data_IF_114160905181
#
_entry.id   IF_114160905181
#
_cell.length_a   1.000
_cell.length_b   1.000
_cell.length_c   1.000
_cell.angle_alpha   90.00
_cell.angle_beta   90.00
_cell.angle_gamma   90.00
#
_symmetry.space_group_name_H-M   'P 1'
#
loop_
_entity.id
_entity.type
_entity.pdbx_description
1 polymer ?
#
# COMPACT_ATOMS: atom_id res chain seq x y z
N UNK A 1 -18.18 5.32 0.68
CA UNK A 1 -16.90 5.05 1.08
C UNK A 1 -16.08 5.70 -0.14
N UNK A 2 -15.39 6.51 -0.40
CA UNK A 2 -14.77 6.80 -1.55
C UNK A 2 -13.27 5.86 -1.82
N UNK A 3 -13.26 5.53 -2.94
CA UNK A 3 -12.24 4.65 -3.20
C UNK A 3 -10.93 5.75 -4.07
N UNK A 4 -9.99 5.57 -3.63
CA UNK A 4 -8.90 6.35 -3.78
C UNK A 4 -7.45 5.22 -4.62
N UNK A 5 -7.01 5.42 -5.18
CA UNK A 5 -5.79 4.67 -5.79
C UNK A 5 -4.77 4.73 -5.37
N UNK A 6 -3.45 5.00 -4.98
CA UNK A 6 -2.13 5.67 -4.78
C UNK A 6 -1.33 4.91 -6.17
N UNK A 7 -0.73 5.40 -6.92
CA UNK A 7 0.75 4.67 -7.87
C UNK A 7 1.72 5.51 -7.34
N UNK A 8 2.62 3.64 -6.78
CA UNK A 8 3.91 4.15 -6.39
C UNK A 8 4.57 4.02 -7.30
N UNK A 9 6.13 3.92 -7.34
CA UNK A 9 7.20 4.27 -8.69
C UNK A 9 7.67 2.73 -8.69
N UNK A 10 7.15 1.60 -8.06
CA UNK A 10 7.35 -0.18 -8.13
C UNK A 10 6.58 -0.30 -9.91
N UNK A 11 6.72 -1.92 -9.68
CA UNK A 11 6.23 -2.71 -10.94
C UNK A 11 4.20 -1.80 -11.00
N UNK A 12 4.21 -1.58 -11.84
CA UNK A 12 2.70 -1.06 -12.34
C UNK A 12 2.51 -1.81 -13.90
N UNK A 13 2.65 -3.34 -14.11
CA UNK A 13 2.05 -4.24 -14.98
C UNK A 13 0.73 -4.36 -14.51
N UNK A 14 0.38 -4.29 -13.14
CA UNK A 14 -0.93 -4.56 -12.73
C UNK A 14 -1.51 -3.58 -12.07
N UNK A 15 -2.84 -2.79 -11.99
CA UNK A 15 -3.15 -1.39 -11.82
C UNK A 15 -4.16 -1.38 -12.70
N UNK A 16 -5.40 -1.04 -12.00
CA UNK A 16 -6.43 -0.17 -12.07
C UNK A 16 -7.03 1.31 -11.96
N UNK A 17 -7.88 1.71 -13.44
CA UNK A 17 -8.22 3.51 -13.31
C UNK A 17 -9.51 3.75 -12.68
N UNK A 18 -10.41 2.63 -12.14
CA UNK A 18 -11.68 2.49 -11.89
C UNK A 18 -11.79 3.30 -10.03
N UNK A 19 -11.42 4.10 -10.37
CA UNK A 19 -11.26 4.46 -9.14
C UNK A 19 -11.95 6.02 -8.56
N UNK A 20 -12.48 6.49 -7.68
CA UNK A 20 -12.60 8.11 -7.59
C UNK A 20 -12.15 9.15 -7.68
N UNK A 21 -10.63 8.81 -6.73
CA UNK A 21 -9.34 10.08 -6.45
C UNK A 21 -8.09 8.65 -7.02
N UNK A 22 -7.31 9.32 -8.06
CA UNK A 22 -6.07 8.98 -8.67
C UNK A 22 -4.90 9.67 -7.73
N UNK A 23 -3.68 9.31 -6.75
CA UNK A 23 -3.00 9.58 -6.46
C UNK A 23 -1.79 9.15 -7.15
N UNK A 24 -1.04 10.13 -7.48
CA UNK A 24 0.32 9.62 -7.97
C UNK A 24 1.69 10.02 -6.73
N UNK A 25 2.53 8.78 -6.50
CA UNK A 25 3.56 9.17 -5.84
C UNK A 25 5.17 8.79 -7.01
N UNK A 26 5.77 10.20 -6.36
CA UNK A 26 6.92 10.63 -7.29
C UNK A 26 6.62 9.56 -8.81
N UNK A 27 7.30 9.36 -9.09
CA UNK A 27 7.39 7.97 -10.73
C UNK A 27 6.02 7.81 -10.89
N UNK A 28 5.51 7.46 -10.05
CA UNK A 28 3.66 7.14 -10.33
C UNK A 28 2.92 8.23 -10.96
N UNK A 29 3.37 9.38 -10.46
CA UNK A 29 2.88 10.49 -11.28
C UNK A 29 2.91 10.60 -12.23
N UNK A 30 4.05 10.40 -12.72
CA UNK A 30 4.19 9.94 -14.23
C UNK A 30 3.76 8.94 -14.87
N UNK A 31 3.72 8.29 -14.15
CA UNK A 31 2.79 6.70 -14.91
C UNK A 31 1.84 7.04 -15.22
N UNK A 32 0.80 7.78 -13.95
CA UNK A 32 -0.60 8.16 -14.30
C UNK A 32 -0.72 9.38 -15.71
N UNK A 33 0.31 9.79 -15.95
CA UNK A 33 -0.16 10.53 -16.94
C UNK A 33 0.58 10.63 -18.64
N UNK A 34 1.32 8.92 -18.75
CA UNK A 34 1.85 8.63 -19.09
C UNK A 34 0.28 7.75 -19.63
N UNK A 35 -0.44 6.90 -18.81
CA UNK A 35 -1.79 6.55 -19.25
C UNK A 35 -2.67 7.61 -19.93
N UNK A 36 -2.27 8.48 -19.85
CA UNK A 36 -3.40 9.87 -20.26
C UNK A 36 -4.15 10.39 -19.22
N UNK A 37 -4.07 10.20 -17.76
CA UNK A 37 -4.71 10.70 -16.73
C UNK A 37 -3.94 11.22 -15.97
N UNK A 38 -4.66 12.99 -15.69
CA UNK A 38 -4.19 13.56 -14.74
C UNK A 38 -4.53 13.47 -13.24
N UNK A 39 -3.30 13.33 -12.24
CA UNK A 39 -3.40 12.90 -11.58
C UNK A 39 -4.12 13.36 -10.46
N UNK A 40 -5.15 13.45 -9.50
CA UNK A 40 -5.78 14.08 -8.83
C UNK A 40 -4.93 15.13 -7.22
N UNK A 41 -3.95 13.93 -7.12
CA UNK A 41 -2.86 14.63 -5.99
C UNK A 41 -1.55 13.73 -6.64
N UNK A 42 -0.69 14.50 -6.64
CA UNK A 42 0.93 14.20 -7.32
C UNK A 42 1.72 14.50 -5.46
N UNK A 43 1.95 13.45 -5.01
CA UNK A 43 2.88 13.72 -3.84
C UNK A 43 4.52 13.13 -3.88
N UNK A 44 5.22 13.74 -3.51
CA UNK A 44 6.90 13.21 -3.63
C UNK A 44 7.38 14.47 -3.58
N UNK A 45 9.04 14.00 -3.17
CA UNK A 45 10.10 15.05 -3.13
C UNK A 45 10.39 15.38 -4.61
N UNK A 46 10.07 13.86 -5.73
CA UNK A 46 10.40 13.79 -6.81
C UNK A 46 11.74 14.47 -7.50
N UNK A 47 12.66 13.21 -6.53
CA UNK A 47 14.28 13.08 -6.94
C UNK A 47 14.50 12.19 -8.15
N UNK A 48 13.18 11.28 -8.33
CA UNK A 48 13.57 10.42 -9.62
C UNK A 48 12.63 10.38 -10.89
N UNK A 49 12.41 11.79 -10.96
CA UNK A 49 12.30 12.45 -12.24
C UNK A 49 12.99 13.32 -12.72
N UNK A 50 12.89 13.44 -14.14
CA UNK A 50 13.68 15.25 -14.75
C UNK A 50 13.46 16.76 -14.21
N UNK A 51 13.80 17.21 -14.40
CA UNK A 51 13.19 18.91 -14.33
C UNK A 51 11.94 18.92 -15.39
N UNK A 52 12.31 17.88 -16.79
CA UNK A 52 11.34 18.49 -17.49
C UNK A 52 9.67 17.67 -17.31
N UNK A 53 10.44 16.44 -16.61
CA UNK A 53 8.83 15.68 -16.06
C UNK A 53 8.32 16.44 -15.15
N UNK A 54 9.39 17.11 -14.12
CA UNK A 54 7.94 17.54 -12.56
C UNK A 54 7.40 18.74 -13.18
N UNK A 55 7.80 19.83 -14.21
CA UNK A 55 7.14 20.16 -14.58
C UNK A 55 5.90 19.72 -15.12
N UNK A 56 6.46 18.61 -16.13
CA UNK A 56 4.92 18.35 -16.60
C UNK A 56 3.67 17.96 -15.28
N UNK A 57 4.30 17.22 -14.66
CA UNK A 57 3.22 16.55 -13.44
C UNK A 57 2.84 18.08 -12.73
N UNK A 58 3.74 19.12 -12.54
CA UNK A 58 2.69 20.07 -11.81
C UNK A 58 2.25 21.00 -12.75
N UNK A 59 1.95 20.96 -14.21
CA UNK A 59 0.63 21.28 -14.82
C UNK A 59 -0.41 20.75 -15.11
N UNK A 60 -0.71 19.34 -15.02
CA UNK A 60 -1.58 18.42 -15.00
C UNK A 60 -1.98 17.53 -13.60
N UNK A 61 -0.97 17.95 -12.97
CA UNK A 61 -1.84 17.07 -11.73
C UNK A 61 -3.06 18.51 -11.22
N UNK A 62 -3.95 17.99 -10.29
CA UNK A 62 -4.86 18.65 -9.64
C UNK A 62 -4.60 19.70 -8.49
N UNK A 63 -3.53 18.95 -7.84
CA UNK A 63 -2.61 19.15 -6.37
C UNK A 63 -1.59 18.98 -6.63
N UNK A 64 -0.44 19.13 -6.03
CA UNK A 64 0.94 18.43 -6.01
C UNK A 64 1.29 18.89 -4.52
N UNK A 65 1.86 18.28 -3.56
CA UNK A 65 2.51 18.06 -2.73
C UNK A 65 3.73 18.02 -2.68
N UNK A 66 4.25 18.94 -2.27
CA UNK A 66 5.94 19.03 -2.66
C UNK A 66 6.61 18.31 -1.55
N UNK A 67 7.68 17.19 -1.36
CA UNK A 67 7.85 16.66 0.23
C UNK A 67 9.22 17.76 -0.08
N UNK A 68 10.09 17.82 1.57
CA UNK A 68 11.90 18.07 1.25
C UNK A 68 12.17 16.75 1.37
N UNK A 69 13.55 16.83 0.74
CA UNK A 69 14.05 15.43 0.46
C UNK A 69 14.87 14.83 2.00
N UNK A 70 15.18 15.65 2.46
CA UNK A 70 15.11 15.50 4.13
C UNK A 70 14.31 15.73 5.20
N UNK A 71 13.72 14.23 5.25
CA UNK A 71 12.29 13.70 5.54
C UNK A 71 12.31 12.15 6.85
N UNK A 72 11.68 11.66 7.20
CA UNK A 72 11.81 11.09 8.33
C UNK A 72 10.89 9.67 7.44
N UNK A 73 9.69 10.63 7.12
CA UNK A 73 8.41 9.59 5.95
C UNK A 73 8.77 9.48 5.06
N UNK A 74 8.83 8.00 4.17
CA UNK A 74 8.55 7.73 2.86
C UNK A 74 8.03 9.07 1.89
N UNK A 75 7.75 8.66 0.79
CA UNK A 75 6.92 9.83 -0.19
C UNK A 75 5.77 8.80 -0.20
N UNK A 76 5.66 7.50 -0.17
CA UNK A 76 4.32 6.86 0.07
C UNK A 76 3.55 6.94 1.57
N UNK A 77 4.25 7.23 2.54
CA UNK A 77 3.80 7.25 3.72
C UNK A 77 3.39 8.57 3.92
N UNK A 78 3.98 9.94 3.00
CA UNK A 78 3.18 11.20 3.04
C UNK A 78 1.83 10.86 2.17
N UNK A 79 1.79 10.79 1.08
CA UNK A 79 0.87 10.21 0.19
C UNK A 79 -0.49 9.32 0.84
N UNK A 80 -0.55 8.35 1.81
CA UNK A 80 -1.48 7.90 2.43
C UNK A 80 -1.35 9.20 3.57
N UNK A 81 -0.89 9.49 3.90
CA UNK A 81 -1.06 10.84 5.35
C UNK A 81 -2.16 11.68 4.56
N UNK A 82 -1.22 12.11 3.39
CA UNK A 82 -1.73 13.42 2.89
C UNK A 82 -3.86 12.49 1.98
N UNK A 83 -3.68 11.58 1.70
CA UNK A 83 -4.97 11.19 1.05
C UNK A 83 -6.19 10.88 2.65
N UNK A 84 -5.22 10.43 3.79
CA UNK A 84 -6.22 10.46 4.65
C UNK A 84 -6.59 11.70 5.43
N UNK A 85 -5.62 12.89 5.13
CA UNK A 85 -6.22 14.31 5.67
C UNK A 85 -7.26 14.83 4.47
N UNK A 86 -7.55 14.26 3.56
CA UNK A 86 -8.38 14.44 2.16
C UNK A 86 -9.62 13.81 2.19
N UNK A 87 -9.46 12.12 2.87
CA UNK A 87 -10.46 11.46 2.19
C UNK A 87 -10.35 10.48 3.82
N UNK A 88 -11.35 11.05 4.62
CA UNK A 88 -10.32 9.87 6.42
C UNK A 88 -11.34 8.93 6.63
N UNK A 89 -12.21 8.37 5.30
CA UNK A 89 -13.42 7.42 5.20
C UNK A 89 -12.76 6.64 3.84
N UNK A 90 -11.86 7.33 3.26
CA UNK A 90 -11.43 6.17 2.25
C UNK A 90 -11.08 4.58 2.00
N UNK A 91 -11.65 4.23 1.58
CA UNK A 91 -10.34 2.49 1.15
C UNK A 91 -9.28 3.11 0.09
N UNK A 92 -8.41 2.72 0.37
CA UNK A 92 -7.14 3.57 -0.21
C UNK A 92 -6.17 1.68 -0.54
N UNK A 93 -6.54 1.75 -2.24
CA UNK A 93 -5.83 0.59 -2.92
C UNK A 93 -4.17 1.30 -3.20
N UNK A 94 -3.09 0.66 -3.03
CA UNK A 94 -2.00 0.87 -3.20
C UNK A 94 -1.48 0.74 -4.75
N UNK A 95 -0.76 0.23 -5.87
CA UNK A 95 -0.54 -0.07 -7.27
C UNK A 95 1.09 0.14 -6.74
N UNK A 96 2.16 -0.26 -7.37
CA UNK A 96 3.36 -0.04 -7.87
C UNK A 96 4.20 -0.33 -6.79
N UNK A 97 3.71 -1.13 -5.05
CA UNK A 97 4.38 -0.95 -4.20
C UNK A 97 5.48 -1.82 -4.19
N UNK A 98 5.57 -2.86 -4.78
CA UNK A 98 6.43 -4.20 -5.16
C UNK A 98 7.37 -3.56 -6.28
N UNK A 99 8.77 -4.44 -6.26
CA UNK A 99 9.36 -4.15 -7.58
C UNK A 99 10.90 -3.64 -7.24
N UNK A 100 11.94 -3.63 -7.85
CA UNK A 100 13.16 -2.88 -7.99
C UNK A 100 14.06 -3.08 -6.31
N UNK A 101 14.11 -1.98 -5.64
CA UNK A 101 14.57 -1.76 -4.34
C UNK A 101 13.66 -2.97 -3.11
N UNK A 102 14.23 -3.73 -2.40
CA UNK A 102 13.88 -4.64 -1.39
C UNK A 102 13.34 -4.12 -0.02
N UNK A 103 14.14 -2.72 0.34
CA UNK A 103 13.98 -2.04 1.59
C UNK A 103 13.04 -1.39 1.09
N UNK A 104 12.22 -0.89 -0.06
CA UNK A 104 11.08 0.36 -0.29
C UNK A 104 9.99 -0.70 -0.47
N UNK A 105 10.14 -1.88 -0.67
CA UNK A 105 9.11 -2.84 -0.63
C UNK A 105 9.08 -2.98 0.89
N UNK A 106 9.74 -3.16 1.57
CA UNK A 106 9.87 -3.86 3.15
C UNK A 106 9.60 -2.56 4.05
N UNK A 107 9.58 -1.26 3.36
CA UNK A 107 8.85 0.20 4.43
C UNK A 107 7.35 0.10 3.97
N UNK A 108 6.89 -0.41 2.35
CA UNK A 108 5.27 -0.49 1.95
C UNK A 108 4.82 -1.67 2.97
N UNK A 109 5.64 -2.60 3.01
CA UNK A 109 4.61 -3.83 3.82
C UNK A 109 4.73 -3.11 5.40
N UNK A 110 5.21 -2.48 5.72
CA UNK A 110 5.12 -2.12 7.33
C UNK A 110 4.87 -0.74 6.99
N UNK A 111 3.99 -0.15 6.32
CA UNK A 111 3.39 0.89 6.68
C UNK A 111 2.92 1.73 7.84
N UNK A 112 2.08 0.55 8.36
CA UNK A 112 1.44 0.17 9.77
C UNK A 112 2.43 0.32 10.89
N UNK A 113 3.78 0.71 10.66
CA UNK A 113 4.45 1.34 11.78
C UNK A 113 4.67 2.46 12.33
N UNK A 114 4.22 3.13 11.00
CA UNK A 114 4.24 4.62 11.64
C UNK A 114 2.49 4.84 11.91
N UNK A 115 2.80 5.51 13.64
CA UNK A 115 1.94 5.57 14.33
C UNK A 115 0.52 6.22 14.18
N UNK A 116 0.96 7.61 12.89
CA UNK A 116 0.19 7.69 12.24
C UNK A 116 -0.91 7.37 11.25
N UNK A 117 -0.43 6.60 10.44
CA UNK A 117 -1.01 5.63 9.77
C UNK A 117 -1.26 4.29 10.10
N UNK A 118 -0.90 4.15 11.51
CA UNK A 118 -1.73 2.60 11.96
C UNK A 118 -3.04 2.88 12.20
N UNK A 119 -3.69 4.02 13.18
CA UNK A 119 -5.12 3.82 12.61
C UNK A 119 -5.75 3.81 11.54
N UNK A 120 -5.42 4.28 10.55
CA UNK A 120 -6.03 3.95 9.30
C UNK A 120 -5.75 2.50 8.53
N UNK A 121 -5.16 1.62 8.94
CA UNK A 121 -4.40 0.13 8.83
C UNK A 121 -5.48 -0.82 8.18
N UNK A 122 -6.60 -0.95 8.31
CA UNK A 122 -7.73 -1.67 8.04
C UNK A 122 -8.18 -0.71 6.15
N UNK A 123 -7.77 0.00 6.43
CA UNK A 123 -8.32 0.63 4.93
C UNK A 123 -7.09 0.73 4.13
N UNK A 124 -6.42 0.32 4.29
CA UNK A 124 -5.29 0.45 3.49
C UNK A 124 -5.12 -1.05 2.57
N UNK A 125 -4.92 -0.98 1.55
CA UNK A 125 -4.46 -2.18 0.59
C UNK A 125 -3.52 -2.23 -0.50
N UNK A 126 -2.33 -3.21 -0.20
CA UNK A 126 -1.11 -3.53 -1.58
C UNK A 126 -1.61 -4.02 -2.15
N UNK A 127 -1.45 -4.07 -3.72
CA UNK A 127 -2.23 -4.82 -4.95
C UNK A 127 -1.11 -4.67 -5.81
N UNK A 128 -0.88 -6.23 -6.37
CA UNK A 128 0.18 -6.53 -7.21
C UNK A 128 -0.42 -7.27 -8.24
N UNK A 129 -0.26 -8.05 -9.38
CA UNK A 129 -0.54 -8.92 -9.86
C UNK A 129 -1.17 -10.48 -8.91
N UNK A 130 -0.44 -10.75 -7.81
CA UNK A 130 -0.30 -11.83 -7.61
C UNK A 130 -0.81 -11.91 -5.97
N UNK A 131 -0.58 -10.46 -5.58
CA UNK A 131 -0.82 -10.49 -4.05
C UNK A 131 -1.24 -9.21 -4.16
N UNK A 132 -2.31 -9.52 -2.43
CA UNK A 132 -3.13 -8.96 -1.84
C UNK A 132 -2.53 -8.75 -0.47
N UNK A 133 -2.03 -7.64 0.01
CA UNK A 133 -1.54 -7.27 1.40
C UNK A 133 -2.66 -6.56 2.18
N UNK A 134 -3.05 -6.82 3.24
CA UNK A 134 -4.15 -6.53 4.05
C UNK A 134 -3.70 -6.13 5.29
N UNK A 135 -4.07 -4.86 6.18
CA UNK A 135 -3.94 -5.23 7.56
C UNK A 135 -4.81 -5.64 8.31
N UNK A 136 -4.51 -6.04 9.81
CA UNK A 136 -5.91 -6.30 10.83
C UNK A 136 -5.14 -5.41 12.13
N UNK A 137 -5.65 -5.15 13.41
CA UNK A 137 -5.04 -4.46 14.06
C UNK A 137 -5.44 -5.96 15.51
N UNK A 138 -4.15 -5.86 16.14
CA UNK A 138 -4.35 -6.94 17.56
C UNK A 138 -5.97 -7.11 17.90
N UNK A 139 -6.47 -8.90 17.37
CA UNK A 139 -7.84 -8.73 18.39
C UNK A 139 -8.28 -10.25 17.60
N UNK A 140 -9.46 -10.81 17.55
CA UNK A 140 -10.13 -11.82 16.43
C UNK A 140 -10.55 -11.17 15.14
N UNK A 141 -10.49 -11.65 13.89
CA UNK A 141 -10.53 -10.99 12.75
C UNK A 141 -11.33 -12.37 12.03
N UNK A 142 -12.68 -12.03 11.34
CA UNK A 142 -12.37 -13.04 10.44
C UNK A 142 -11.76 -12.60 8.43
N UNK A 143 -10.73 -13.68 8.15
CA UNK A 143 -10.87 -13.34 6.71
C UNK A 143 -11.39 -14.31 5.76
N UNK A 144 -11.60 -13.62 4.50
CA UNK A 144 -12.42 -14.00 3.76
C UNK A 144 -11.71 -14.77 2.51
N UNK A 145 -11.98 -15.35 2.08
CA UNK A 145 -11.81 -15.85 0.64
C UNK A 145 -11.43 -14.70 -0.76
N UNK A 146 -10.62 -14.10 -1.29
CA UNK A 146 -10.43 -13.61 -2.28
C UNK A 146 -10.52 -14.33 -4.06
N UNK A 147 -11.52 -14.06 -4.22
CA UNK A 147 -11.67 -14.63 -5.60
C UNK A 147 -10.37 -14.52 -6.94
N UNK A 148 -9.75 -15.58 -7.25
CA UNK A 148 -8.34 -15.59 -7.97
C UNK A 148 -7.38 -16.05 -7.11
N UNK A 149 -7.58 -15.79 -5.75
CA UNK A 149 -6.30 -16.10 -4.61
C UNK A 149 -6.58 -17.85 -4.20
N UNK A 150 -5.55 -18.30 -4.00
CA UNK A 150 -5.38 -19.37 -3.44
C UNK A 150 -4.85 -19.62 -2.07
N UNK A 151 -4.14 -18.51 -2.15
CA UNK A 151 -2.45 -18.68 -0.93
C UNK A 151 -3.01 -17.35 0.30
N UNK A 152 -2.54 -17.89 1.56
CA UNK A 152 -2.53 -16.98 2.39
C UNK A 152 -1.79 -17.03 3.34
N UNK A 153 -0.76 -15.73 4.05
CA UNK A 153 0.03 -15.94 4.78
C UNK A 153 -0.24 -14.70 5.74
N UNK A 154 0.01 -15.30 7.12
CA UNK A 154 0.21 -13.91 8.01
C UNK A 154 1.66 -14.05 8.44
N UNK A 155 1.86 -12.21 8.54
CA UNK A 155 2.56 -11.79 8.72
C UNK A 155 2.79 -11.04 10.16
N UNK A 156 2.45 -11.33 11.19
CA UNK A 156 2.66 -10.72 12.62
C UNK A 156 3.99 -9.71 13.29
N UNK A 157 3.38 -8.41 13.61
CA UNK A 157 4.23 -7.32 13.53
C UNK A 157 5.36 -7.66 15.17
N UNK A 158 4.54 -8.21 15.85
CA UNK A 158 5.60 -8.54 16.75
C UNK A 158 5.37 -9.95 17.05
N UNK A 159 6.00 -10.79 18.59
CA UNK A 159 6.16 -12.03 18.86
C UNK A 159 4.82 -12.55 19.26
N UNK A 160 3.69 -12.11 18.73
CA UNK A 160 2.16 -12.10 18.72
C UNK A 160 2.30 -13.65 18.56
N UNK A 161 1.17 -14.45 19.82
CA UNK A 161 0.51 -15.52 19.96
C UNK A 161 -0.43 -15.77 18.86
N UNK A 162 -0.31 -15.64 17.52
CA UNK A 162 -1.00 -15.99 16.36
C UNK A 162 -2.02 -17.13 16.59
N UNK A 163 -3.28 -17.49 16.23
CA UNK A 163 -4.23 -18.64 16.06
C UNK A 163 -5.00 -18.26 15.45
N UNK A 164 -5.14 -19.60 14.33
CA UNK A 164 -5.79 -19.49 13.44
C UNK A 164 -7.00 -20.60 13.30
N UNK A 165 -8.04 -20.41 12.59
CA UNK A 165 -9.21 -21.49 12.76
C UNK A 165 -9.93 -21.39 11.56
N UNK A 166 -10.16 -22.40 11.37
CA UNK A 166 -11.28 -22.52 9.28
C UNK A 166 -10.34 -22.37 8.29
N UNK A 167 -8.62 -22.48 8.25
CA UNK A 167 -7.93 -22.27 7.23
C UNK A 167 -7.51 -24.06 7.66
N UNK A 168 -6.93 -24.36 6.09
CA UNK A 168 -6.30 -26.10 5.84
C UNK A 168 -5.60 -26.34 7.19
N UNK A 169 -4.36 -25.12 7.49
CA UNK A 169 -3.46 -25.17 8.17
C UNK A 169 -3.51 -24.26 9.60
N UNK A 170 -4.69 -25.25 10.53
CA UNK A 170 -5.30 -24.67 12.08
C UNK A 170 -3.76 -24.37 12.81
N UNK A 171 -3.96 -23.24 13.45
CA UNK A 171 -2.60 -22.63 14.69
C UNK A 171 -3.71 -22.42 15.67
N UNK A 172 -2.72 -22.86 16.63
CA UNK A 172 -3.32 -22.61 18.45
C UNK A 172 -2.27 -23.14 19.43
N UNK A 173 -2.60 -22.93 20.50
CA UNK A 173 -1.15 -23.27 21.52
C UNK A 173 -1.01 -24.55 21.49
N UNK A 174 -1.01 -25.41 21.40
CA UNK A 174 -0.39 -26.84 21.24
C UNK A 174 0.53 -27.42 19.96
N UNK A 175 0.16 -26.41 18.58
CA UNK A 175 1.09 -26.60 17.73
C UNK A 175 1.99 -25.62 17.00
N UNK A 176 1.69 -24.04 18.11
CA UNK A 176 2.97 -22.97 17.67
C UNK A 176 4.34 -22.82 17.45
N UNK A 177 4.49 -22.68 17.05
CA UNK A 177 5.80 -21.79 16.44
C UNK A 177 6.41 -20.57 15.90
N UNK A 178 7.15 -20.11 16.46
CA UNK A 178 7.54 -18.51 15.80
C UNK A 178 8.39 -18.51 14.70
N UNK A 179 7.81 -17.67 13.61
CA UNK A 179 8.17 -17.17 12.22
C UNK A 179 7.60 -15.61 11.96
N UNK A 180 8.56 -15.62 11.47
CA UNK A 180 8.04 -14.08 10.98
C UNK A 180 7.23 -13.63 9.76
N UNK A 181 7.12 -15.06 9.01
CA UNK A 181 6.07 -14.93 7.98
C UNK A 181 5.76 -16.44 7.74
N UNK A 182 4.42 -16.83 8.38
CA UNK A 182 3.77 -18.14 8.45
C UNK A 182 2.95 -18.34 7.24
N UNK A 183 3.42 -19.11 6.07
CA UNK A 183 2.61 -19.35 4.56
C UNK A 183 1.92 -20.76 5.12
N UNK A 184 0.40 -20.08 4.82
CA UNK A 184 -0.40 -21.27 4.67
C UNK A 184 -1.25 -21.41 3.39
N UNK A 185 -0.50 -22.88 3.04
CA UNK A 185 -1.42 -23.17 1.87
C UNK A 185 -2.72 -23.70 2.18
N UNK A 186 -3.50 -23.22 0.73
CA UNK A 186 -4.93 -22.97 1.19
C UNK A 186 -6.12 -22.47 1.72
N UNK A 187 -7.05 -21.59 1.51
CA UNK A 187 -7.98 -21.56 2.09
C UNK A 187 -8.93 -22.48 1.55
#
# INVERSE_FOLDING_TARGET
MTKVALFAGGNLEHFSLDFDVLVGVDRGSLFLLEQGVCPDLAVGDFDSVSKEELLRIKDRAKEVVQAHPEKDDTDLELAVLACFERYPDARLTIFGTFGGRLDHALANVFLPSNEKIAPYMEKIFLEDEQNLLTYVPKGRHEIKPVAGMRYLAFLPSDDAALTIEGAKYPLNKDNFFSKKCMLLTNL
#
